data_IF_669851214876
#
_entry.id   IF_669851214876
#
_cell.length_a   1.000
_cell.length_b   1.000
_cell.length_c   1.000
_cell.angle_alpha   90.00
_cell.angle_beta   90.00
_cell.angle_gamma   90.00
#
_symmetry.space_group_name_H-M   'P 1'
#
loop_
_entity.id
_entity.type
_entity.pdbx_description
1 polymer ?
#
# COMPACT_ATOMS: atom_id res chain seq x y z
N UNK A 1 16.85 -64.69 41.56
CA UNK A 1 17.41 -62.81 41.49
C UNK A 1 16.88 -62.60 40.17
N UNK A 2 15.47 -62.28 40.26
CA UNK A 2 15.16 -61.95 39.11
C UNK A 2 15.33 -60.18 38.65
N UNK A 3 15.96 -59.90 38.02
CA UNK A 3 16.47 -58.33 37.40
C UNK A 3 15.21 -58.19 36.26
N UNK A 4 14.44 -56.87 36.89
CA UNK A 4 13.05 -56.43 36.49
C UNK A 4 14.12 -55.27 35.34
N UNK A 5 14.05 -55.34 34.28
CA UNK A 5 14.34 -55.35 33.13
C UNK A 5 13.23 -53.59 32.86
N UNK A 6 13.87 -52.27 32.90
CA UNK A 6 12.19 -51.28 32.50
C UNK A 6 12.41 -51.87 30.84
N UNK A 7 11.53 -51.71 30.79
CA UNK A 7 10.56 -51.86 29.24
C UNK A 7 10.83 -51.02 28.14
N UNK A 8 11.50 -50.69 27.24
CA UNK A 8 11.92 -49.57 26.32
C UNK A 8 10.61 -49.18 26.20
N UNK A 9 10.45 -47.66 25.81
CA UNK A 9 9.47 -47.21 25.44
C UNK A 9 9.07 -47.90 23.81
N UNK A 10 7.92 -48.85 23.82
CA UNK A 10 7.46 -48.92 22.81
C UNK A 10 7.25 -48.22 21.23
N UNK A 11 7.89 -47.48 20.41
CA UNK A 11 7.56 -46.82 19.42
C UNK A 11 6.24 -47.17 18.60
N UNK A 12 5.38 -46.79 18.88
CA UNK A 12 4.09 -47.06 18.75
C UNK A 12 3.69 -45.97 17.69
N UNK A 13 3.10 -47.07 16.51
CA UNK A 13 2.40 -46.17 15.16
C UNK A 13 2.19 -44.42 15.30
N UNK A 14 1.26 -44.56 16.32
CA UNK A 14 0.73 -43.18 17.01
C UNK A 14 1.56 -42.30 17.19
N UNK A 15 2.84 -42.43 18.23
CA UNK A 15 4.09 -41.52 18.28
C UNK A 15 4.70 -41.00 17.24
N UNK A 16 4.80 -42.19 16.45
CA UNK A 16 5.80 -42.15 14.99
C UNK A 16 4.94 -40.68 14.20
N UNK A 17 3.49 -41.24 14.25
CA UNK A 17 2.47 -40.22 13.21
C UNK A 17 2.23 -38.69 13.62
N UNK A 18 2.34 -38.65 15.10
CA UNK A 18 2.39 -37.44 15.77
C UNK A 18 3.29 -36.59 15.87
N UNK A 19 4.75 -37.44 16.07
CA UNK A 19 6.06 -36.83 15.85
C UNK A 19 6.38 -35.70 14.60
N UNK A 20 6.08 -36.92 13.41
CA UNK A 20 5.64 -36.37 12.11
C UNK A 20 4.86 -35.26 11.72
N UNK A 21 3.96 -35.22 12.34
CA UNK A 21 2.75 -34.16 12.21
C UNK A 21 3.16 -32.67 12.85
N UNK A 22 3.97 -32.77 14.03
CA UNK A 22 4.72 -31.82 14.72
C UNK A 22 5.78 -31.28 13.83
N UNK A 23 6.83 -31.99 13.00
CA UNK A 23 7.68 -31.90 11.94
C UNK A 23 7.32 -31.07 11.25
N UNK A 24 6.34 -31.22 10.10
CA UNK A 24 5.47 -31.13 9.11
C UNK A 24 4.62 -29.21 9.46
N UNK A 25 4.29 -29.65 10.43
CA UNK A 25 3.59 -28.30 10.78
C UNK A 25 4.73 -27.11 11.05
N UNK A 26 6.33 -27.01 11.42
CA UNK A 26 7.15 -26.10 11.59
C UNK A 26 7.73 -26.04 10.01
N UNK A 27 7.42 -26.64 9.67
CA UNK A 27 8.16 -26.53 8.25
C UNK A 27 7.47 -25.54 7.00
N UNK A 28 6.14 -25.75 7.06
CA UNK A 28 4.91 -25.45 6.58
C UNK A 28 4.59 -23.89 7.06
N UNK A 29 5.05 -23.53 8.03
CA UNK A 29 4.66 -21.90 8.79
C UNK A 29 5.01 -21.05 7.90
N UNK A 30 4.22 -20.30 7.37
CA UNK A 30 4.96 -18.90 6.80
C UNK A 30 5.91 -18.47 7.86
N UNK A 31 7.21 -18.48 7.54
CA UNK A 31 8.06 -17.54 7.45
C UNK A 31 8.11 -15.38 8.26
N UNK A 32 6.42 -15.40 7.68
CA UNK A 32 6.35 -14.28 7.50
C UNK A 32 6.22 -13.35 9.21
N UNK A 33 6.66 -12.94 10.31
CA UNK A 33 7.22 -13.00 10.98
C UNK A 33 8.82 -12.41 11.34
N UNK A 34 9.45 -13.09 10.35
CA UNK A 34 10.96 -12.01 10.20
C UNK A 34 10.82 -11.02 9.92
N UNK A 35 10.84 -10.17 10.94
CA UNK A 35 10.80 -8.85 10.48
C UNK A 35 12.00 -8.13 9.01
N UNK A 36 11.41 -7.81 8.16
CA UNK A 36 12.10 -7.76 7.18
C UNK A 36 13.48 -6.32 8.20
N UNK A 37 14.38 -6.48 7.72
CA UNK A 37 15.19 -5.10 7.91
C UNK A 37 14.83 -4.22 7.86
N UNK A 38 13.79 -2.73 8.38
CA UNK A 38 13.75 -1.47 7.77
C UNK A 38 14.73 -1.17 6.97
N UNK A 39 14.16 -1.26 5.33
CA UNK A 39 14.95 -0.96 4.44
C UNK A 39 15.75 0.20 4.69
N UNK A 40 17.11 0.53 4.04
CA UNK A 40 17.70 1.98 4.83
C UNK A 40 16.45 3.07 3.45
N UNK A 41 16.27 4.57 4.38
CA UNK A 41 15.59 4.94 3.99
C UNK A 41 15.88 5.35 2.43
N UNK A 42 15.96 5.75 1.06
CA UNK A 42 16.36 6.10 0.49
C UNK A 42 16.65 7.48 -0.26
N UNK A 43 17.96 7.88 0.28
CA UNK A 43 18.17 9.25 0.11
C UNK A 43 18.23 9.66 -1.50
N UNK A 44 17.14 10.63 -1.75
CA UNK A 44 17.76 11.69 -3.15
C UNK A 44 18.11 12.33 -3.06
N UNK A 45 18.70 12.19 -4.71
CA UNK A 45 19.91 13.55 -4.79
C UNK A 45 19.29 14.83 -4.85
N UNK A 46 17.81 15.12 -4.62
CA UNK A 46 17.30 16.68 -5.14
C UNK A 46 18.45 17.83 -4.47
N UNK A 47 18.92 18.57 -5.17
CA UNK A 47 19.46 19.62 -4.20
C UNK A 47 18.31 20.73 -4.30
N UNK A 48 17.57 21.11 -5.42
CA UNK A 48 16.43 21.46 -5.54
C UNK A 48 14.96 21.65 -5.60
N UNK A 49 14.42 21.91 -5.49
CA UNK A 49 12.94 21.51 -5.50
C UNK A 49 11.76 23.05 -5.64
N UNK A 50 10.76 22.64 -6.46
CA UNK A 50 10.20 23.64 -6.96
C UNK A 50 8.77 23.07 -6.30
N UNK A 51 8.33 23.98 -5.54
CA UNK A 51 6.82 23.22 -4.68
C UNK A 51 6.13 24.26 -4.72
N UNK A 52 4.40 24.05 -5.39
CA UNK A 52 3.80 24.69 -6.08
C UNK A 52 2.72 24.13 -5.18
N UNK A 53 2.00 25.02 -3.94
CA UNK A 53 1.36 24.92 -3.01
C UNK A 53 -0.28 25.62 -3.59
N UNK A 54 -1.31 24.71 -3.40
CA UNK A 54 -2.96 25.32 -4.04
C UNK A 54 -3.39 25.45 -2.92
N UNK A 55 -3.62 26.21 -1.72
CA UNK A 55 -4.50 26.13 -0.73
C UNK A 55 -5.82 26.13 -0.92
N UNK A 56 -6.87 26.36 -1.87
CA UNK A 56 -7.89 26.02 -2.47
C UNK A 56 -8.30 24.61 -2.79
N UNK A 57 -7.04 24.30 -3.15
CA UNK A 57 -7.11 22.62 -3.52
C UNK A 57 -7.61 22.53 -5.15
N UNK A 58 -7.20 21.70 -5.83
CA UNK A 58 -6.97 21.24 -7.32
C UNK A 58 -8.62 19.89 -6.46
N UNK A 59 -9.52 19.83 -6.78
CA UNK A 59 -10.49 19.06 -6.95
C UNK A 59 -10.02 17.35 -7.45
N UNK A 60 -9.73 16.82 -6.20
CA UNK A 60 -9.34 15.52 -6.38
C UNK A 60 -9.69 14.56 -8.09
N UNK A 61 -11.18 14.65 -8.03
CA UNK A 61 -11.92 13.56 -8.84
C UNK A 61 -11.67 14.61 -9.74
N UNK A 62 -11.32 15.74 -10.51
CA UNK A 62 -11.13 16.15 -11.91
C UNK A 62 -9.61 16.26 -11.87
N UNK A 63 -8.69 15.61 -10.99
CA UNK A 63 -7.14 16.20 -11.57
C UNK A 63 -6.53 14.49 -11.90
N UNK A 64 -5.65 14.04 -11.06
CA UNK A 64 -5.00 13.41 -10.56
C UNK A 64 -5.45 11.59 -10.29
N UNK A 65 -6.99 11.67 -10.09
CA UNK A 65 -7.95 10.77 -9.92
C UNK A 65 -8.84 11.23 -9.82
N UNK A 66 -9.35 10.93 -11.91
CA UNK A 66 -10.16 11.43 -11.42
C UNK A 66 -11.19 10.55 -11.63
N UNK A 67 -12.40 10.46 -11.33
CA UNK A 67 -13.94 9.52 -10.88
C UNK A 67 -14.50 9.53 -11.96
N UNK A 68 -15.26 8.47 -12.41
CA UNK A 68 -16.06 8.11 -13.30
C UNK A 68 -17.16 9.75 -13.55
N UNK A 69 -17.09 9.60 -15.19
CA UNK A 69 -17.67 11.04 -15.54
C UNK A 69 -19.00 11.79 -14.95
N UNK A 70 -19.49 11.99 -14.17
CA UNK A 70 -21.12 12.53 -13.54
C UNK A 70 -22.01 12.81 -14.92
N UNK A 71 -22.72 12.88 -14.83
CA UNK A 71 -23.99 13.45 -15.36
C UNK A 71 -24.92 14.52 -14.75
N UNK A 72 -24.88 15.69 -15.10
CA UNK A 72 -25.90 16.44 -14.09
C UNK A 72 -27.28 16.39 -14.21
N UNK A 73 -27.44 16.09 -15.59
CA UNK A 73 -28.95 15.76 -16.30
C UNK A 73 -29.63 14.66 -15.45
N UNK A 74 -28.88 13.82 -15.63
CA UNK A 74 -29.00 12.37 -15.21
C UNK A 74 -28.69 12.46 -13.50
N UNK A 75 -28.22 13.07 -12.74
CA UNK A 75 -28.21 13.14 -11.10
C UNK A 75 -27.10 12.22 -10.78
N UNK A 76 -26.30 11.88 -11.52
CA UNK A 76 -25.05 11.23 -11.97
C UNK A 76 -23.84 11.89 -10.85
N UNK A 77 -23.27 11.59 -9.66
CA UNK A 77 -21.88 11.55 -9.15
C UNK A 77 -21.00 11.23 -10.13
N UNK A 78 -19.70 12.30 -10.19
CA UNK A 78 -19.11 12.03 -10.64
C UNK A 78 -18.01 13.22 -11.31
N UNK A 79 -16.85 13.01 -11.71
CA UNK A 79 -15.65 14.09 -12.84
C UNK A 79 -16.85 14.82 -13.20
N UNK A 80 -16.47 16.41 -13.34
CA UNK A 80 -16.96 16.79 -14.36
C UNK A 80 -16.34 16.76 -16.18
N UNK A 81 -15.16 16.37 -15.73
CA UNK A 81 -14.24 16.31 -17.24
C UNK A 81 -14.09 14.79 -17.40
N UNK A 82 -13.76 14.75 -18.75
CA UNK A 82 -13.51 13.14 -19.15
C UNK A 82 -12.25 12.92 -18.50
N UNK A 83 -11.57 11.84 -18.49
CA UNK A 83 -10.57 11.58 -17.76
C UNK A 83 -9.96 10.89 -19.47
N UNK A 84 -8.02 11.20 -19.37
CA UNK A 84 -7.58 10.56 -20.63
C UNK A 84 -6.44 9.89 -20.35
N UNK A 85 -6.05 8.82 -21.25
CA UNK A 85 -4.66 7.87 -20.91
C UNK A 85 -3.45 8.61 -20.58
N UNK A 86 -2.52 7.95 -19.98
CA UNK A 86 -1.05 8.46 -19.83
C UNK A 86 -0.24 7.87 -20.70
N UNK A 87 0.93 8.15 -20.05
CA UNK A 87 2.21 7.06 -20.46
C UNK A 87 2.27 5.86 -19.41
N UNK A 88 1.49 5.66 -18.30
CA UNK A 88 1.63 4.32 -17.89
C UNK A 88 0.08 3.34 -18.17
N UNK A 89 0.28 2.63 -18.63
CA UNK A 89 -0.76 1.85 -19.00
C UNK A 89 -2.05 1.38 -17.70
N UNK A 90 -3.02 1.88 -18.02
CA UNK A 90 -4.52 1.63 -17.33
C UNK A 90 -4.23 2.77 -16.03
N UNK A 91 -3.39 3.98 -16.29
CA UNK A 91 -3.35 5.05 -15.65
C UNK A 91 -3.99 6.51 -16.00
N UNK A 92 -5.27 7.04 -15.47
CA UNK A 92 -5.86 7.99 -16.45
C UNK A 92 -5.42 8.98 -15.27
N UNK A 93 -5.78 10.32 -16.10
CA UNK A 93 -5.55 11.91 -15.52
C UNK A 93 -7.02 12.90 -16.16
N UNK A 94 -7.01 13.75 -15.46
CA UNK A 94 -8.48 14.86 -15.98
C UNK A 94 -7.64 15.77 -17.57
N UNK A 95 -8.37 15.41 -18.21
CA UNK A 95 -8.42 15.97 -19.49
C UNK A 95 -7.59 17.44 -19.77
N UNK A 96 -7.45 18.31 -18.67
CA UNK A 96 -7.19 19.39 -18.42
C UNK A 96 -5.18 19.39 -18.02
N UNK A 97 -5.41 17.88 -17.71
CA UNK A 97 -3.74 17.33 -17.51
C UNK A 97 -3.34 16.96 -18.81
N UNK A 98 -3.37 17.12 -20.11
CA UNK A 98 -2.83 16.62 -21.68
C UNK A 98 -1.28 16.90 -21.13
N UNK A 99 -0.90 18.24 -20.91
CA UNK A 99 0.48 17.84 -20.84
C UNK A 99 1.24 17.57 -20.18
N UNK A 100 0.56 16.48 -18.94
CA UNK A 100 1.50 15.98 -18.19
C UNK A 100 1.03 14.06 -18.58
N UNK A 101 -0.06 14.21 -18.57
CA UNK A 101 -0.26 12.69 -19.21
C UNK A 101 0.87 12.18 -20.04
N UNK A 102 1.17 12.62 -20.80
CA UNK A 102 2.45 12.01 -21.26
C UNK A 102 3.93 12.01 -20.33
N UNK A 103 3.88 12.32 -19.23
CA UNK A 103 5.24 12.66 -18.60
C UNK A 103 4.67 11.78 -16.94
N UNK A 104 3.64 11.09 -16.94
CA UNK A 104 3.36 9.89 -15.77
C UNK A 104 4.15 8.71 -15.35
N UNK A 105 5.09 8.70 -16.56
CA UNK A 105 6.18 7.35 -16.29
C UNK A 105 6.93 7.97 -15.49
N UNK A 106 6.99 8.84 -14.75
CA UNK A 106 8.03 10.22 -14.45
C UNK A 106 7.38 10.39 -12.83
N UNK A 107 6.08 10.40 -12.69
CA UNK A 107 4.89 11.07 -11.83
C UNK A 107 5.12 10.13 -10.56
N UNK A 108 5.29 10.36 -9.11
CA UNK A 108 4.93 9.56 -7.76
C UNK A 108 3.74 10.56 -7.80
N UNK A 109 2.63 10.15 -8.00
CA UNK A 109 1.53 9.89 -7.15
C UNK A 109 1.18 9.99 -5.67
N UNK A 110 1.42 11.00 -5.23
CA UNK A 110 0.44 10.59 -3.90
C UNK A 110 -1.05 11.26 -3.46
N UNK A 111 -1.89 10.18 -3.24
CA UNK A 111 -2.94 10.06 -2.99
C UNK A 111 -3.52 11.10 -1.63
N UNK A 112 -2.68 10.73 -0.42
CA UNK A 112 -3.29 10.55 0.56
C UNK A 112 -2.37 10.63 1.77
N UNK A 113 -2.87 11.88 2.84
CA UNK A 113 -1.79 12.34 4.00
C UNK A 113 -3.01 12.27 5.07
N UNK A 114 -2.64 11.48 5.98
CA UNK A 114 -3.04 11.12 7.07
C UNK A 114 -2.37 11.99 8.59
N UNK A 115 -3.48 12.24 9.40
CA UNK A 115 -3.13 12.68 11.02
C UNK A 115 -4.26 12.10 11.86
N UNK A 116 -3.45 12.38 12.64
CA UNK A 116 -3.98 11.84 14.33
C UNK A 116 -5.40 12.93 14.89
N UNK A 117 -4.40 14.06 14.19
CA UNK A 117 -5.33 15.49 15.04
C UNK A 117 -6.68 15.58 14.85
N UNK A 118 -7.37 15.61 15.80
CA UNK A 118 -8.74 15.47 15.75
C UNK A 118 -9.49 17.16 15.48
N UNK A 119 -10.26 17.12 14.64
CA UNK A 119 -11.46 18.38 14.48
C UNK A 119 -10.15 20.09 14.01
N UNK A 120 -9.12 19.18 13.51
CA UNK A 120 -8.31 20.28 12.65
C UNK A 120 -7.53 20.31 11.60
N UNK A 121 -8.02 20.55 10.40
CA UNK A 121 -7.22 21.00 9.33
C UNK A 121 -6.31 21.24 8.46
N UNK A 122 -6.00 22.18 9.19
CA UNK A 122 -4.33 23.06 9.33
C UNK A 122 -3.10 21.62 9.47
N UNK A 123 -3.76 20.54 10.30
CA UNK A 123 -2.64 20.10 10.49
C UNK A 123 -2.05 18.85 9.34
N UNK A 124 -2.75 18.69 8.32
CA UNK A 124 -2.60 17.80 7.21
C UNK A 124 -1.49 19.10 6.13
N UNK A 125 -1.90 20.15 6.04
CA UNK A 125 -1.15 21.15 5.49
C UNK A 125 -0.03 21.33 6.20
N UNK A 126 0.11 21.64 7.70
CA UNK A 126 1.37 21.61 8.20
C UNK A 126 2.54 20.62 7.79
N UNK A 127 2.00 19.44 8.16
CA UNK A 127 3.10 18.24 8.03
C UNK A 127 3.23 17.97 6.06
N UNK A 128 3.07 18.84 5.27
CA UNK A 128 3.19 18.79 3.92
C UNK A 128 4.50 20.37 3.96
N UNK A 129 4.31 21.43 4.49
CA UNK A 129 5.05 22.31 4.73
C UNK A 129 7.03 21.51 5.82
N UNK A 130 6.53 21.09 6.66
CA UNK A 130 7.25 20.46 7.70
C UNK A 130 8.02 18.91 8.08
#
# INVERSE_FOLDING_TARGET
MNLNLPRSPQLTRRHCLSRLAACAGGIFLPQTGFGRPSAPLIQGQAEHVISIWLGGGMGQIDSFDPKRQGDPSAKRPGSLYPAIDTAVDGVQVCEHLSQLAPLMDRVTAVRTVHHEVIDEHAAATNRMHT
#
